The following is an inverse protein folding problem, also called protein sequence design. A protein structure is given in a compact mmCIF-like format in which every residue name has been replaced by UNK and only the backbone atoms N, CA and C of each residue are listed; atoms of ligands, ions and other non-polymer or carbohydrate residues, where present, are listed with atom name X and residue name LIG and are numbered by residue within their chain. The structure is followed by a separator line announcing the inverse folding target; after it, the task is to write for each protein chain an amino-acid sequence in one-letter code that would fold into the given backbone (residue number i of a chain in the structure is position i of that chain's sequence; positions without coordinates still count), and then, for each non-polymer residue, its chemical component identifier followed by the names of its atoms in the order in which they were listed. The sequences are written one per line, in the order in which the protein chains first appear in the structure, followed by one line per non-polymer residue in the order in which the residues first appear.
data_IF_282106379276
#
_entry.id   IF_282106379276
#
_cell.length_a   1.000
_cell.length_b   1.000
_cell.length_c   1.000
_cell.angle_alpha   90.00
_cell.angle_beta   90.00
_cell.angle_gamma   90.00
#
_symmetry.space_group_name_H-M   'P 1'
#
loop_
_entity.id
_entity.type
_entity.pdbx_description
1 polymer ?
#
# COMPACT_ATOMS: atom_id res chain seq x y z
N UNK A 1 -5.09 -0.04 -17.49
CA UNK A 1 -5.39 0.45 -16.13
C UNK A 1 -4.08 1.33 -15.59
N UNK A 2 -4.42 2.60 -15.73
CA UNK A 2 -3.15 3.42 -15.01
C UNK A 2 -2.88 3.24 -13.37
N UNK A 3 -1.29 3.95 -12.98
CA UNK A 3 -0.92 3.23 -11.85
C UNK A 3 -1.94 4.61 -11.22
N UNK A 4 -2.93 5.45 -11.06
CA UNK A 4 -3.54 6.49 -10.75
C UNK A 4 -4.73 5.73 -10.17
N UNK A 5 -5.35 4.95 -10.96
CA UNK A 5 -6.89 4.05 -11.04
C UNK A 5 -6.13 3.12 -9.97
N UNK A 6 -5.18 2.59 -10.23
CA UNK A 6 -4.71 1.17 -8.76
C UNK A 6 -4.42 1.96 -7.70
N UNK A 7 -4.46 3.14 -7.28
CA UNK A 7 -4.20 3.98 -6.00
C UNK A 7 -5.44 4.20 -5.65
N UNK A 8 -6.41 4.73 -6.55
CA UNK A 8 -7.71 5.29 -5.61
C UNK A 8 -8.52 3.55 -5.73
N UNK A 9 -7.77 2.43 -6.38
CA UNK A 9 -8.78 1.71 -5.54
C UNK A 9 -8.37 0.61 -4.23
N UNK A 10 -7.28 0.80 -4.04
CA UNK A 10 -6.51 0.67 -2.61
C UNK A 10 -6.74 1.69 -1.62
N UNK A 11 -7.29 2.85 -1.99
CA UNK A 11 -7.54 4.00 -1.23
C UNK A 11 -8.92 3.66 -0.60
N UNK A 12 -9.66 2.68 -1.69
CA UNK A 12 -11.44 2.34 -1.32
C UNK A 12 -11.28 1.04 -0.28
N UNK A 13 -10.44 0.31 -1.16
CA UNK A 13 -10.26 -1.46 -0.14
C UNK A 13 -9.46 -1.16 1.10
N UNK A 14 -8.73 -0.09 1.45
CA UNK A 14 -8.23 0.16 2.52
C UNK A 14 -9.64 0.69 3.44
N UNK A 15 -10.48 1.89 3.11
CA UNK A 15 -11.48 2.46 3.70
C UNK A 15 -12.66 0.97 4.09
N UNK A 16 -12.73 -0.09 3.51
CA UNK A 16 -13.61 -1.16 3.40
C UNK A 16 -13.22 -2.50 4.16
N UNK A 17 -12.06 -2.20 4.58
CA UNK A 17 -11.77 -3.41 5.88
C UNK A 17 -12.19 -3.51 6.65
N UNK A 18 -12.98 -3.80 7.65
CA UNK A 18 -13.58 -3.99 8.60
C UNK A 18 -12.08 -4.54 9.36
N UNK A 19 -12.28 -4.41 10.37
CA UNK A 19 -11.23 -4.75 12.00
C UNK A 19 -9.69 -4.01 11.56
N UNK A 20 -9.47 -3.24 10.30
CA UNK A 20 -8.07 -2.96 10.13
C UNK A 20 -8.28 -1.49 11.47
N UNK A 21 -7.31 -2.24 12.20
CA UNK A 21 -6.70 -1.83 13.69
C UNK A 21 -5.79 -0.24 12.84
N UNK A 22 -7.18 1.03 13.74
CA UNK A 22 -7.30 2.36 12.98
C UNK A 22 -6.16 2.75 12.96
N UNK A 23 -5.34 3.03 13.65
CA UNK A 23 -3.51 3.46 13.38
C UNK A 23 -3.04 3.48 11.92
N UNK A 24 -3.19 1.34 11.54
CA UNK A 24 -3.19 0.82 10.50
C UNK A 24 -3.62 1.57 8.99
N UNK A 25 -4.87 1.76 9.67
CA UNK A 25 -6.12 2.40 8.19
C UNK A 25 -5.33 3.96 7.96
N UNK A 26 -5.16 4.32 8.98
CA UNK A 26 -4.63 5.97 9.10
C UNK A 26 -3.23 5.99 8.35
N UNK A 27 -2.15 5.64 8.76
CA UNK A 27 -0.97 5.25 8.11
C UNK A 27 -0.96 5.02 6.59
N UNK A 28 -1.76 4.22 6.40
CA UNK A 28 -1.76 3.53 4.60
C UNK A 28 -2.33 4.74 4.26
N UNK A 29 -3.67 5.49 4.57
CA UNK A 29 -4.25 6.73 3.81
C UNK A 29 -3.60 7.81 3.99
N UNK A 30 -3.03 7.99 4.80
CA UNK A 30 -2.20 9.56 5.34
C UNK A 30 -0.80 9.59 5.05
N UNK A 31 -0.52 8.19 4.98
CA UNK A 31 1.23 8.76 5.02
C UNK A 31 1.35 7.72 3.42
N UNK A 32 1.54 6.23 3.55
CA UNK A 32 1.59 5.41 2.75
C UNK A 32 0.91 5.97 0.98
N UNK A 33 -0.11 6.07 1.00
CA UNK A 33 -0.38 6.07 -0.13
C UNK A 33 -0.33 7.66 -0.94
N UNK A 34 -0.49 8.97 -0.27
CA UNK A 34 0.25 9.70 -0.41
C UNK A 34 1.66 9.86 -1.07
N UNK A 35 2.47 9.07 -0.67
CA UNK A 35 3.99 8.68 -0.74
C UNK A 35 3.74 8.24 -2.60
N UNK A 36 3.27 7.38 -2.75
CA UNK A 36 3.19 6.45 -3.56
C UNK A 36 2.89 6.75 -4.69
N UNK A 37 2.07 8.01 -4.70
CA UNK A 37 1.50 8.62 -5.60
C UNK A 37 2.59 10.03 -6.14
N UNK A 38 3.89 10.32 -5.51
CA UNK A 38 4.68 11.34 -5.82
C UNK A 38 5.91 10.47 -6.50
N UNK A 39 5.97 8.87 -6.51
CA UNK A 39 7.04 8.38 -7.11
C UNK A 39 7.20 8.52 -8.54
N UNK A 40 8.38 8.76 -9.08
CA UNK A 40 8.31 8.71 -10.52
C UNK A 40 7.77 7.02 -11.36
N UNK A 41 7.49 7.21 -12.39
CA UNK A 41 6.91 6.31 -12.94
C UNK A 41 8.29 5.42 -13.59
N UNK A 42 9.41 5.83 -13.60
CA UNK A 42 11.04 5.25 -13.63
C UNK A 42 11.31 4.70 -12.55
N UNK A 43 11.21 4.75 -11.29
CA UNK A 43 11.13 4.00 -10.48
C UNK A 43 9.88 3.23 -9.63
N UNK A 44 9.01 3.38 -9.95
CA UNK A 44 7.47 2.54 -9.35
C UNK A 44 7.80 0.96 -9.28
N UNK A 45 8.64 0.64 -10.41
CA UNK A 45 9.45 -0.89 -10.23
C UNK A 45 10.39 -1.47 -9.05
N UNK A 46 11.10 -0.26 -8.32
CA UNK A 46 11.46 -0.77 -7.21
C UNK A 46 10.86 -0.48 -5.78
N UNK A 47 10.11 0.66 -6.22
CA UNK A 47 8.99 0.61 -5.14
C UNK A 47 8.44 -0.54 -4.66
N UNK A 48 7.30 -1.22 -6.18
CA UNK A 48 6.56 -2.63 -5.90
C UNK A 48 7.53 -3.78 -5.24
N UNK A 49 8.74 -3.89 -5.54
CA UNK A 49 9.79 -4.69 -5.31
C UNK A 49 10.17 -4.45 -3.64
N UNK A 50 10.28 -3.27 -3.41
CA UNK A 50 10.43 -2.94 -1.52
C UNK A 50 8.81 -3.48 -1.22
N UNK A 51 8.12 -3.10 -1.42
CA UNK A 51 6.96 -2.97 -0.97
C UNK A 51 6.34 -4.98 -0.98
N UNK A 52 6.84 -5.42 -1.81
CA UNK A 52 6.09 -6.96 -2.29
C UNK A 52 7.47 -7.36 -1.29
N UNK A 53 8.40 -7.18 -1.01
CA UNK A 53 9.07 -7.65 0.00
C UNK A 53 9.20 -7.27 1.62
N UNK A 54 8.47 -6.31 1.96
CA UNK A 54 8.17 -5.82 2.99
C UNK A 54 6.00 -6.89 3.60
N UNK A 55 5.42 -7.12 2.36
CA UNK A 55 4.12 -7.84 2.72
C UNK A 55 4.85 -9.48 2.73
N UNK A 56 5.58 -9.88 2.09
CA UNK A 56 6.45 -11.45 2.15
C UNK A 56 6.87 -11.37 3.62
N UNK A 57 8.04 -10.50 4.23
CA UNK A 57 8.34 -10.59 5.41
C UNK A 57 7.02 -10.65 6.38
N UNK A 58 6.09 -9.61 6.29
CA UNK A 58 5.41 -9.58 7.23
C UNK A 58 3.99 -11.14 7.14
N UNK A 59 3.90 -11.35 6.25
CA UNK A 59 3.17 -12.67 6.28
C UNK A 59 4.16 -13.77 6.51
N UNK A 60 5.55 -13.66 6.48
CA UNK A 60 6.05 -14.86 7.57
C UNK A 60 6.04 -14.54 9.01
N UNK A 61 6.26 -13.29 9.32
CA UNK A 61 6.31 -13.10 10.96
C UNK A 61 4.71 -13.57 11.32
N UNK A 62 3.77 -13.24 10.39
CA UNK A 62 2.43 -13.61 10.98
C UNK A 62 1.71 -15.15 10.76
N UNK A 63 2.41 -16.18 10.18
CA UNK A 63 2.22 -17.29 9.89
C UNK A 63 0.94 -17.16 9.14
N UNK A 64 1.08 -16.30 8.12
CA UNK A 64 -0.47 -15.95 7.05
C UNK A 64 0.06 -16.40 5.62
#
# INVERSE_FOLDING_TARGET
MTNKERLEELEKRIGDVRGLPGGIGMMLKSIVIPQLKTVPESEAHKVREAVRHIVETLKDVFDV
#
